data_IF_611629007706
#
_entry.id   IF_611629007706
#
_cell.length_a   1.000
_cell.length_b   1.000
_cell.length_c   1.000
_cell.angle_alpha   90.00
_cell.angle_beta   90.00
_cell.angle_gamma   90.00
#
_symmetry.space_group_name_H-M   'P 1'
#
loop_
_entity.id
_entity.type
_entity.pdbx_description
1 polymer ?
#
# COMPACT_ATOMS: atom_id res chain seq x y z
N UNK A 1 -7.13 -36.76 17.73
CA UNK A 1 -8.41 -38.27 17.53
C UNK A 1 -7.12 -39.43 17.83
N UNK A 2 -7.08 -39.66 18.95
CA UNK A 2 -6.62 -41.21 19.23
C UNK A 2 -6.54 -42.18 18.69
N UNK A 3 -5.69 -42.41 17.25
CA UNK A 3 -6.15 -43.91 16.79
C UNK A 3 -5.33 -45.12 17.86
N UNK A 4 -6.48 -45.22 18.34
CA UNK A 4 -6.60 -46.53 19.63
C UNK A 4 -6.00 -47.97 18.17
N UNK A 5 -4.87 -48.38 18.46
CA UNK A 5 -4.28 -49.45 17.61
C UNK A 5 -5.38 -50.64 18.58
N UNK A 6 -5.89 -51.42 17.45
CA UNK A 6 -6.46 -52.46 18.16
C UNK A 6 -5.44 -53.63 18.23
N UNK A 7 -5.17 -54.24 19.44
CA UNK A 7 -3.92 -55.02 19.63
C UNK A 7 -4.38 -56.10 18.06
N UNK A 8 -2.94 -56.26 17.96
CA UNK A 8 -2.88 -57.26 16.94
C UNK A 8 -2.69 -58.78 17.56
N UNK A 9 -3.24 -59.69 17.64
CA UNK A 9 -3.03 -61.11 18.11
C UNK A 9 -1.82 -61.69 17.12
N UNK A 10 -0.85 -62.45 17.69
CA UNK A 10 -0.02 -62.89 17.65
C UNK A 10 -0.48 -64.12 16.41
N UNK A 11 0.27 -64.69 15.39
CA UNK A 11 -0.54 -66.25 14.97
C UNK A 11 -0.49 -67.06 15.83
N UNK A 12 -1.54 -67.66 16.02
CA UNK A 12 -1.65 -69.23 17.27
C UNK A 12 -0.43 -69.72 16.91
N UNK A 13 -0.12 -70.68 17.53
CA UNK A 13 0.85 -71.69 17.59
C UNK A 13 0.32 -72.84 16.88
N UNK A 14 1.04 -73.16 15.44
CA UNK A 14 0.46 -74.12 14.72
C UNK A 14 -0.21 -73.79 13.39
N UNK A 15 -0.03 -71.93 13.19
CA UNK A 15 -1.54 -71.82 12.00
C UNK A 15 -0.13 -72.50 10.63
N UNK A 16 -0.64 -72.74 9.86
CA UNK A 16 -0.20 -72.80 8.57
C UNK A 16 -1.51 -72.18 7.55
N UNK A 17 -0.75 -71.67 6.40
CA UNK A 17 -1.61 -71.28 5.28
C UNK A 17 -2.64 -72.33 4.74
N UNK A 18 -4.05 -72.05 4.22
CA UNK A 18 -4.83 -73.24 3.86
C UNK A 18 -4.11 -73.68 2.62
N UNK A 19 -2.81 -73.51 1.81
CA UNK A 19 -2.59 -73.37 0.54
C UNK A 19 -1.15 -74.73 0.74
N UNK A 20 -1.27 -74.69 2.09
CA UNK A 20 -0.27 -75.34 2.45
C UNK A 20 -0.69 -77.04 3.26
N UNK A 21 -1.52 -76.82 3.51
CA UNK A 21 -2.46 -77.87 4.31
C UNK A 21 -2.50 -79.24 3.13
N UNK A 22 -2.94 -78.92 1.99
CA UNK A 22 -2.94 -79.94 1.25
C UNK A 22 -1.53 -80.61 0.14
N UNK A 23 -1.03 -79.78 0.25
CA UNK A 23 0.90 -80.13 -0.43
C UNK A 23 1.25 -81.26 -0.19
N UNK A 24 2.18 -82.31 -0.71
CA UNK A 24 2.89 -83.67 -0.85
C UNK A 24 4.48 -83.25 -0.20
N UNK A 25 4.70 -84.05 0.38
CA UNK A 25 5.95 -84.56 1.39
C UNK A 25 6.86 -83.58 0.06
N UNK A 26 7.49 -84.20 -1.08
CA UNK A 26 8.42 -83.57 -1.97
C UNK A 26 8.11 -81.68 -1.75
N UNK A 27 6.81 -81.44 -2.44
CA UNK A 27 6.40 -79.56 -2.59
C UNK A 27 6.82 -79.07 -0.82
N UNK A 28 6.30 -79.44 -0.12
CA UNK A 28 6.86 -79.07 1.51
C UNK A 28 8.70 -79.24 1.38
N UNK A 29 9.34 -80.20 1.41
CA UNK A 29 10.54 -79.94 1.08
C UNK A 29 11.52 -78.78 0.35
N UNK A 30 10.52 -79.04 -0.97
CA UNK A 30 11.07 -77.25 -1.94
C UNK A 30 10.75 -76.12 -1.17
N UNK A 31 9.51 -76.44 -0.49
CA UNK A 31 8.94 -75.03 0.18
C UNK A 31 10.00 -74.88 1.24
N UNK A 32 10.41 -75.75 2.11
CA UNK A 32 11.25 -75.15 3.05
C UNK A 32 13.04 -74.89 3.06
N UNK A 33 13.01 -75.52 1.97
CA UNK A 33 14.80 -75.36 1.04
C UNK A 33 15.27 -73.92 0.63
N UNK A 34 13.80 -73.41 0.57
CA UNK A 34 13.21 -72.34 -0.36
C UNK A 34 12.84 -70.84 1.00
N UNK A 35 14.16 -70.40 1.61
CA UNK A 35 13.42 -69.03 2.72
C UNK A 35 13.00 -68.17 1.72
N UNK A 36 13.23 -67.36 0.86
CA UNK A 36 12.29 -66.15 0.49
C UNK A 36 10.32 -66.78 -0.24
N UNK A 37 10.40 -67.96 -0.23
CA UNK A 37 8.89 -68.50 -0.74
C UNK A 37 8.22 -68.65 1.28
N UNK A 38 9.43 -69.21 2.17
CA UNK A 38 9.11 -69.08 3.52
C UNK A 38 8.41 -67.64 4.06
N UNK A 39 9.21 -66.51 3.53
CA UNK A 39 8.89 -65.80 4.13
C UNK A 39 7.76 -64.55 3.47
N UNK A 40 7.69 -65.01 2.16
CA UNK A 40 6.11 -64.52 1.37
C UNK A 40 5.23 -65.13 1.95
N UNK A 41 4.95 -66.66 2.12
CA UNK A 41 4.40 -67.30 2.53
C UNK A 41 3.85 -66.66 4.39
N UNK A 42 5.08 -66.36 4.77
CA UNK A 42 4.83 -65.72 6.47
C UNK A 42 3.88 -64.47 6.09
N UNK A 43 3.84 -63.87 5.41
CA UNK A 43 3.33 -62.36 4.60
C UNK A 43 2.19 -62.78 4.52
N UNK A 44 1.34 -63.94 4.34
CA UNK A 44 -0.05 -64.59 3.95
C UNK A 44 -0.92 -64.64 5.13
N UNK A 45 -0.60 -64.22 6.42
CA UNK A 45 -1.03 -64.61 8.01
C UNK A 45 -1.52 -62.89 8.20
N UNK A 46 -3.31 -63.07 8.18
CA UNK A 46 -4.19 -62.17 8.58
C UNK A 46 -3.66 -60.89 9.51
N UNK A 47 -2.79 -61.43 10.23
CA UNK A 47 -1.86 -60.26 11.24
C UNK A 47 -1.59 -59.44 10.41
N UNK A 48 -0.19 -59.73 9.45
CA UNK A 48 0.40 -59.20 8.84
C UNK A 48 -0.64 -57.62 8.36
N UNK A 49 -1.11 -58.02 7.06
CA UNK A 49 -2.38 -56.98 6.45
C UNK A 49 -3.27 -56.07 7.43
N UNK A 50 -3.07 -56.49 8.69
CA UNK A 50 -3.98 -56.04 9.91
C UNK A 50 -2.93 -55.14 10.38
N UNK A 51 -1.98 -55.07 10.55
CA UNK A 51 -0.71 -54.30 11.07
C UNK A 51 -0.34 -53.39 10.39
N UNK A 52 -0.09 -53.52 8.88
CA UNK A 52 0.08 -52.52 7.76
C UNK A 52 -0.56 -52.15 7.14
N UNK A 53 -2.23 -52.36 7.61
CA UNK A 53 -3.00 -51.21 6.75
C UNK A 53 -3.68 -49.85 7.50
N UNK A 54 -3.50 -50.32 8.96
CA UNK A 54 -3.79 -48.44 9.72
C UNK A 54 -2.56 -47.83 9.10
N UNK A 55 -1.01 -48.36 9.00
CA UNK A 55 0.12 -47.62 8.82
C UNK A 55 0.02 -46.79 7.55
N UNK A 56 -0.53 -47.93 6.57
CA UNK A 56 -0.53 -46.83 5.05
C UNK A 56 -1.73 -46.27 5.17
N UNK A 57 -2.64 -46.67 6.07
CA UNK A 57 -3.91 -45.22 6.11
C UNK A 57 -3.12 -44.22 6.31
N UNK A 58 -2.41 -43.87 7.69
CA UNK A 58 -1.12 -43.18 8.15
C UNK A 58 -0.78 -42.58 7.64
N UNK A 59 0.44 -43.29 6.34
CA UNK A 59 1.24 -42.52 5.66
C UNK A 59 0.93 -41.75 4.07
N UNK A 60 -0.45 -42.72 3.73
CA UNK A 60 -1.63 -41.95 2.61
C UNK A 60 -2.01 -40.50 3.17
N UNK A 61 -2.61 -40.43 4.54
CA UNK A 61 -3.17 -39.49 4.99
C UNK A 61 -1.92 -38.02 5.07
N UNK A 62 -0.87 -38.68 5.89
CA UNK A 62 0.20 -37.78 5.83
C UNK A 62 0.97 -37.14 4.87
N UNK A 63 0.90 -37.97 3.35
CA UNK A 63 1.00 -37.28 2.03
C UNK A 63 0.04 -36.30 1.59
N UNK A 64 -0.72 -36.85 1.87
CA UNK A 64 -1.71 -35.85 1.18
C UNK A 64 -2.16 -34.46 2.33
N UNK A 65 -1.79 -34.70 3.58
CA UNK A 65 -1.68 -33.84 4.08
C UNK A 65 -0.29 -32.42 3.69
N UNK A 66 1.04 -33.13 3.55
CA UNK A 66 1.72 -32.61 3.08
C UNK A 66 1.98 -32.29 1.63
N UNK A 67 1.17 -32.57 0.70
CA UNK A 67 0.63 -31.84 -0.32
C UNK A 67 -0.38 -30.45 -0.56
N UNK A 68 -1.20 -31.09 0.37
CA UNK A 68 -2.30 -29.82 0.97
C UNK A 68 -1.31 -28.58 1.34
N UNK A 69 -0.23 -28.74 2.13
CA UNK A 69 0.46 -27.90 2.82
C UNK A 69 1.46 -26.85 1.89
N UNK A 70 2.17 -27.80 1.12
CA UNK A 70 2.40 -26.85 -0.32
C UNK A 70 1.94 -26.35 -1.19
N UNK A 71 0.96 -26.97 -1.45
CA UNK A 71 -0.51 -25.86 -1.73
C UNK A 71 -0.55 -24.40 -1.36
N UNK A 72 -1.00 -24.66 -0.14
CA UNK A 72 -0.87 -23.48 0.92
C UNK A 72 -0.23 -22.52 0.61
N UNK A 73 1.19 -23.63 1.09
CA UNK A 73 2.59 -22.75 1.08
C UNK A 73 2.67 -21.55 -0.20
N UNK A 74 2.10 -22.24 -1.31
CA UNK A 74 2.56 -21.46 -2.85
C UNK A 74 1.48 -20.47 -2.74
N UNK A 75 0.42 -20.66 -2.36
CA UNK A 75 -0.74 -19.61 -2.23
C UNK A 75 -0.56 -18.84 -1.90
N UNK A 76 0.22 -19.20 -0.27
CA UNK A 76 0.43 -17.72 0.68
C UNK A 76 1.59 -16.88 -0.27
N UNK A 77 2.82 -17.76 -0.33
CA UNK A 77 3.20 -16.80 -1.01
C UNK A 77 3.00 -15.88 -2.35
N UNK A 78 2.44 -16.40 -3.47
CA UNK A 78 1.54 -15.60 -4.25
C UNK A 78 1.00 -14.15 -3.08
N UNK A 79 -0.15 -14.50 -2.53
CA UNK A 79 -0.82 -14.25 -1.96
C UNK A 79 0.04 -12.26 -1.56
N UNK A 80 1.16 -13.03 -0.52
CA UNK A 80 1.92 -11.99 -0.32
C UNK A 80 3.12 -11.15 -1.59
N UNK A 81 3.36 -11.31 -2.57
CA UNK A 81 3.64 -11.16 -3.37
C UNK A 81 2.74 -9.99 -3.82
N UNK A 82 1.67 -10.56 -3.99
CA UNK A 82 0.79 -9.61 -4.52
C UNK A 82 0.21 -8.63 -3.75
N UNK A 83 0.33 -8.53 -2.82
CA UNK A 83 0.24 -7.47 -1.37
C UNK A 83 1.39 -6.97 -1.63
N UNK A 84 2.58 -6.68 -1.56
CA UNK A 84 3.72 -6.14 -1.26
C UNK A 84 3.84 -5.51 -2.96
N UNK A 85 3.05 -5.88 -4.34
CA UNK A 85 3.08 -4.95 -5.41
C UNK A 85 2.60 -4.06 -4.77
N UNK A 86 1.26 -4.37 -4.95
CA UNK A 86 0.22 -3.44 -4.49
C UNK A 86 0.41 -2.24 -3.48
N UNK A 87 1.35 -2.85 -1.99
CA UNK A 87 1.61 -1.60 -1.29
C UNK A 87 2.93 -0.99 -1.64
N UNK A 88 3.71 -1.47 -2.72
CA UNK A 88 4.46 -0.18 -3.15
C UNK A 88 3.95 0.59 -4.90
N UNK A 89 3.03 -0.10 -5.16
CA UNK A 89 1.87 1.18 -6.25
C UNK A 89 1.15 2.01 -5.22
N UNK A 90 0.73 1.71 -4.03
CA UNK A 90 -0.05 2.33 -3.09
C UNK A 90 1.01 3.85 -2.52
N UNK A 91 2.26 2.92 -1.91
CA UNK A 91 2.89 4.51 -1.83
C UNK A 91 3.66 5.30 -3.17
N UNK A 92 3.66 4.86 -4.00
CA UNK A 92 4.38 5.52 -5.16
C UNK A 92 2.62 6.74 -5.86
N UNK A 93 1.92 5.65 -5.35
CA UNK A 93 0.71 7.08 -5.70
C UNK A 93 0.27 8.03 -4.38
N UNK A 94 0.47 7.82 -3.11
CA UNK A 94 0.64 8.13 -1.77
C UNK A 94 1.59 9.70 -2.09
N UNK A 95 2.97 9.53 -2.28
CA UNK A 95 4.06 10.26 -3.14
C UNK A 95 3.44 11.07 -4.25
N UNK A 96 3.12 10.63 -5.32
CA UNK A 96 2.79 11.33 -6.37
C UNK A 96 1.51 12.57 -5.83
N UNK A 97 0.28 11.87 -5.17
CA UNK A 97 -0.36 12.70 -4.88
C UNK A 97 -0.30 13.98 -3.74
N UNK A 98 0.57 13.67 -2.68
CA UNK A 98 1.59 14.57 -2.08
C UNK A 98 2.20 15.62 -2.58
N UNK A 99 3.16 15.35 -3.38
CA UNK A 99 3.34 16.05 -5.52
C UNK A 99 2.50 16.98 -5.76
N UNK A 100 1.39 16.42 -6.40
CA UNK A 100 0.21 17.33 -6.41
C UNK A 100 -0.68 18.31 -5.27
N UNK A 101 -0.92 17.54 -4.80
CA UNK A 101 -1.23 18.81 -3.47
C UNK A 101 -0.52 19.85 -3.23
N UNK A 102 0.87 19.78 -3.12
CA UNK A 102 1.82 20.92 -3.23
C UNK A 102 1.65 21.47 -3.80
N UNK A 103 1.96 21.28 -5.08
CA UNK A 103 1.91 22.12 -6.38
C UNK A 103 0.66 22.71 -6.43
N UNK A 104 -0.62 22.14 -6.03
CA UNK A 104 -2.19 22.73 -5.77
C UNK A 104 -1.67 24.26 -5.00
N UNK A 105 -1.29 23.76 -3.99
CA UNK A 105 -0.90 25.10 -2.77
C UNK A 105 -0.20 25.80 -2.96
N UNK A 106 0.81 25.38 -3.52
CA UNK A 106 2.16 26.52 -4.05
C UNK A 106 1.34 27.48 -5.14
N UNK A 107 0.32 26.46 -6.20
CA UNK A 107 -0.42 27.71 -7.45
C UNK A 107 -1.13 28.44 -7.07
N UNK A 108 -2.39 28.03 -6.02
CA UNK A 108 -3.80 28.46 -4.95
C UNK A 108 -2.80 29.64 -3.68
N UNK A 109 -1.59 29.65 -3.45
CA UNK A 109 -0.86 30.76 -2.31
C UNK A 109 -1.28 31.76 -2.81
N UNK A 110 -1.13 32.71 -4.43
CA UNK A 110 -1.47 33.55 -4.63
C UNK A 110 -2.64 34.20 -4.16
N UNK A 111 -3.64 33.40 -4.58
CA UNK A 111 -5.30 33.91 -5.09
C UNK A 111 -5.50 33.11 -3.45
N UNK A 112 -4.77 32.95 -2.23
CA UNK A 112 -5.55 32.38 -0.64
C UNK A 112 -5.12 34.02 -0.53
N UNK A 113 -6.50 34.20 0.99
CA UNK A 113 -6.37 35.40 1.60
C UNK A 113 -5.53 36.24 1.83
N UNK A 114 -3.85 35.14 2.09
CA UNK A 114 -2.69 36.22 2.86
C UNK A 114 -1.68 36.27 1.38
N UNK A 115 -2.03 35.72 0.52
CA UNK A 115 -1.43 36.24 -0.97
C UNK A 115 -2.12 37.24 -1.27
N UNK A 116 -3.52 37.14 -1.68
CA UNK A 116 -4.25 38.55 -1.84
C UNK A 116 -3.66 39.86 -0.97
N UNK A 117 -3.49 39.58 0.19
CA UNK A 117 -3.68 40.33 1.35
C UNK A 117 -2.45 40.88 1.18
N UNK A 118 -0.90 40.38 1.09
CA UNK A 118 0.29 40.29 0.87
C UNK A 118 0.22 41.58 -0.56
N UNK A 119 -0.30 41.42 -1.61
CA UNK A 119 -0.23 41.93 -2.96
C UNK A 119 -0.85 43.56 -2.77
N UNK A 120 -2.38 43.39 -2.42
CA UNK A 120 -2.50 44.59 -1.81
C UNK A 120 -1.87 45.72 -0.89
N UNK A 121 -0.92 44.90 0.34
CA UNK A 121 -0.27 45.54 0.89
C UNK A 121 0.86 46.25 0.06
N UNK A 122 1.49 45.53 -0.77
CA UNK A 122 2.02 45.82 -2.08
C UNK A 122 2.15 46.69 -2.62
N UNK A 123 0.80 46.44 -3.55
CA UNK A 123 0.17 47.90 -4.68
C UNK A 123 0.07 49.25 -3.16
N UNK A 124 -0.44 48.88 -1.75
CA UNK A 124 -0.99 50.51 -1.35
C UNK A 124 0.97 51.09 -1.26
N UNK A 125 1.93 50.24 -1.08
CA UNK A 125 3.47 51.02 -0.57
C UNK A 125 3.52 51.16 -1.89
N UNK A 126 3.93 50.59 -3.10
CA UNK A 126 4.02 51.51 -4.57
C UNK A 126 3.33 52.38 -4.47
N UNK A 127 1.94 52.40 -4.38
CA UNK A 127 1.33 53.80 -4.89
C UNK A 127 1.90 54.64 -3.64
N UNK A 128 2.12 54.90 -3.44
CA UNK A 128 2.58 55.26 -1.86
C UNK A 128 4.07 56.20 -2.51
N UNK A 129 5.16 55.29 -3.27
CA UNK A 129 6.14 55.73 -3.91
C UNK A 129 6.27 55.90 -4.73
N UNK A 130 5.19 55.84 -5.53
CA UNK A 130 4.56 56.54 -7.23
C UNK A 130 4.06 57.81 -6.79
N UNK A 131 3.51 58.15 -5.72
CA UNK A 131 2.88 59.86 -5.43
C UNK A 131 3.71 60.36 -4.48
N UNK A 132 4.66 60.03 -4.07
CA UNK A 132 5.87 60.65 -3.54
C UNK A 132 7.05 61.22 -4.78
N UNK A 133 7.12 59.84 -5.83
CA UNK A 133 7.92 60.16 -6.49
C UNK A 133 7.83 61.60 -7.78
N UNK A 134 6.38 61.41 -7.92
CA UNK A 134 5.78 62.75 -8.98
C UNK A 134 5.29 63.81 -8.01
N UNK A 135 5.44 63.75 -7.10
CA UNK A 135 5.72 64.43 -6.16
C UNK A 135 7.00 65.62 -6.22
N UNK A 136 8.21 64.76 -5.96
CA UNK A 136 10.06 64.64 -5.91
C UNK A 136 9.94 65.39 -7.88
N UNK A 137 9.63 64.79 -8.10
CA UNK A 137 9.66 65.13 -10.15
C UNK A 137 9.59 66.32 -10.18
N UNK A 138 8.22 66.67 -9.93
CA UNK A 138 7.93 68.18 -9.81
C UNK A 138 8.90 69.14 -9.48
N UNK A 139 9.32 68.48 -8.03
CA UNK A 139 10.46 69.90 -7.36
C UNK A 139 11.58 69.88 -8.46
N UNK A 140 12.05 68.70 -8.36
CA UNK A 140 13.63 68.94 -9.38
C UNK A 140 13.38 69.19 -10.39
N UNK A 141 12.39 69.70 -11.55
CA UNK A 141 12.38 70.20 -12.27
C UNK A 141 13.57 71.82 -12.23
N UNK A 142 14.37 71.78 -13.26
CA UNK A 142 14.89 72.88 -13.18
C UNK A 142 14.17 74.16 -13.57
N UNK A 143 13.62 75.07 -13.40
CA UNK A 143 12.98 76.53 -13.80
C UNK A 143 11.92 76.63 -13.71
N UNK A 144 10.82 77.42 -14.30
CA UNK A 144 9.25 77.50 -13.83
C UNK A 144 9.29 76.76 -14.91
N UNK A 145 7.62 75.91 -14.54
CA UNK A 145 7.10 75.39 -15.32
C UNK A 145 5.96 75.22 -15.83
N UNK A 146 5.94 75.28 -17.32
CA UNK A 146 4.86 75.61 -18.40
C UNK A 146 3.16 75.86 -17.19
N UNK A 147 2.30 76.70 -17.66
CA UNK A 147 0.74 76.41 -17.12
C UNK A 147 0.44 74.83 -17.08
N UNK A 148 1.01 74.65 -18.32
CA UNK A 148 0.34 72.87 -19.30
C UNK A 148 0.88 71.58 -18.11
N UNK A 149 2.18 72.19 -17.47
CA UNK A 149 3.06 70.76 -17.09
C UNK A 149 2.20 71.28 -15.82
N UNK A 150 2.13 72.10 -14.96
CA UNK A 150 1.30 71.88 -13.52
C UNK A 150 0.11 71.16 -14.29
N UNK A 151 -0.55 71.66 -15.22
CA UNK A 151 -1.88 71.11 -15.23
C UNK A 151 -2.08 69.51 -15.37
N UNK A 152 -1.35 69.31 -16.20
CA UNK A 152 -0.95 67.86 -16.05
C UNK A 152 -0.28 66.97 -14.77
N UNK A 153 0.74 67.57 -14.36
CA UNK A 153 1.07 67.22 -12.52
C UNK A 153 -0.50 67.08 -12.12
N UNK A 154 -0.89 68.16 -11.80
CA UNK A 154 -1.92 68.24 -11.19
C UNK A 154 -3.32 67.10 -11.19
N UNK A 155 -3.24 66.76 -12.41
CA UNK A 155 -4.19 65.98 -12.78
C UNK A 155 -3.07 64.03 -12.56
N UNK A 156 -2.21 64.27 -12.53
CA UNK A 156 -1.36 62.95 -11.99
C UNK A 156 -1.44 62.88 -10.44
N UNK A 157 -1.33 63.34 -9.68
CA UNK A 157 -0.96 63.89 -8.62
C UNK A 157 -2.55 63.75 -8.02
N UNK A 158 -3.82 64.19 -8.47
CA UNK A 158 -5.30 64.04 -8.05
C UNK A 158 -5.47 62.26 -8.07
N UNK A 159 -4.92 61.97 -9.57
CA UNK A 159 -5.13 60.20 -9.54
C UNK A 159 -4.34 59.02 -8.78
N UNK A 160 -3.40 59.53 -8.49
CA UNK A 160 -2.19 58.98 -7.88
C UNK A 160 -2.56 58.86 -6.05
N UNK A 161 -3.66 59.79 -5.40
CA UNK A 161 -4.03 59.97 -4.32
C UNK A 161 -5.48 59.35 -4.03
N UNK A 162 -6.15 59.99 -5.48
CA UNK A 162 -7.67 59.18 -5.43
C UNK A 162 -7.10 57.57 -4.98
N UNK A 163 -6.45 56.97 -6.15
CA UNK A 163 -5.85 55.55 -6.19
C UNK A 163 -5.27 55.11 -4.72
N UNK A 164 -4.47 55.80 -4.21
CA UNK A 164 -3.73 55.83 -3.00
C UNK A 164 -4.96 55.52 -1.83
N UNK A 165 -5.26 56.37 -2.07
CA UNK A 165 -6.62 56.36 -0.73
C UNK A 165 -7.60 55.31 -0.57
N UNK A 166 -8.29 54.66 -2.08
CA UNK A 166 -8.79 53.85 -2.39
C UNK A 166 -8.35 52.23 -1.77
N UNK A 167 -7.31 52.01 -2.45
CA UNK A 167 -6.22 51.00 -1.99
C UNK A 167 -6.11 51.04 -0.43
N UNK A 168 -5.89 51.89 0.87
CA UNK A 168 -5.71 52.00 1.93
C UNK A 168 -7.25 51.92 2.35
N UNK A 169 -8.53 52.45 2.23
CA UNK A 169 -9.55 52.31 3.09
C UNK A 169 -9.98 50.73 2.54
N UNK A 170 -9.48 49.72 1.22
CA UNK A 170 -9.93 48.49 1.15
C UNK A 170 -8.61 47.87 1.85
N UNK A 171 -7.47 48.26 1.84
CA UNK A 171 -6.78 47.68 3.22
C UNK A 171 -6.98 47.41 4.68
N UNK A 172 -8.18 48.27 5.03
CA UNK A 172 -8.70 48.84 6.55
C UNK A 172 -9.78 48.16 6.29
N UNK A 173 -10.49 47.65 5.48
CA UNK A 173 -11.83 47.32 5.46
C UNK A 173 -11.89 45.28 5.44
N UNK A 174 -10.40 44.95 4.96
CA UNK A 174 -9.99 44.10 4.88
C UNK A 174 -9.35 43.51 6.64
N UNK A 175 -8.44 44.30 7.00
CA UNK A 175 -8.06 44.02 8.32
C UNK A 175 -9.44 44.38 9.52
N UNK A 176 -10.79 44.99 9.03
CA UNK A 176 -11.58 44.50 10.02
C UNK A 176 -12.30 43.82 9.62
N UNK A 177 -12.04 42.86 8.13
CA UNK A 177 -12.89 41.78 8.34
C UNK A 177 -14.40 42.03 7.28
N UNK A 178 -13.80 43.08 6.86
CA UNK A 178 -14.96 43.66 5.86
C UNK A 178 -15.32 43.24 4.16
N UNK A 179 -14.30 42.74 3.93
CA UNK A 179 -13.92 42.42 2.22
C UNK A 179 -14.63 41.01 2.69
N UNK A 180 -15.74 40.82 1.16
CA UNK A 180 -16.26 40.00 0.61
C UNK A 180 -17.84 39.46 1.66
N UNK A 181 -18.25 39.57 1.78
CA UNK A 181 -19.89 39.22 2.40
C UNK A 181 -20.16 37.91 2.01
N UNK A 182 -19.07 36.49 2.80
CA UNK A 182 -19.61 35.91 3.20
C UNK A 182 -19.39 34.81 4.75
N UNK A 183 -19.93 35.17 5.20
CA UNK A 183 -20.20 34.79 7.10
C UNK A 183 -20.93 33.35 6.59
#
# INVERSE_FOLDING_TARGET
SSHHQQPIDPPSPGWLPPNVRDKTTPDLHVLLSNPPLLSSLAHTHPSIPASTAPLTSLLSTNTTLAHRLLALETSLATHRAATQSRLLALRALEQQWRGKQSAQDAGLQEFAPSGLYRRLNQAVAEQEMVCRGVEESFLEGEGRAEEREVGEWMKRVREGRRVAFMRREGRERWDEGRVGGWR
#
